data_IF_298772559875
#
_entry.id   IF_298772559875
#
_cell.length_a   1.000
_cell.length_b   1.000
_cell.length_c   1.000
_cell.angle_alpha   90.00
_cell.angle_beta   90.00
_cell.angle_gamma   90.00
#
_symmetry.space_group_name_H-M   'P 1'
#
loop_
_entity.id
_entity.type
_entity.pdbx_description
1 polymer ?
#
# COMPACT_ATOMS: atom_id res chain seq x y z
N UNK A 1 35.52 -21.18 63.37
CA UNK A 1 34.25 -20.28 62.60
C UNK A 1 34.96 -20.39 61.66
N UNK A 2 34.14 -21.03 60.43
CA UNK A 2 34.29 -21.38 59.10
C UNK A 2 33.40 -20.23 58.25
N UNK A 3 33.53 -19.21 57.96
CA UNK A 3 33.28 -18.05 56.80
C UNK A 3 32.73 -19.36 55.27
N UNK A 4 31.36 -18.88 55.34
CA UNK A 4 30.81 -19.48 53.95
C UNK A 4 30.38 -18.58 52.67
N UNK A 5 31.54 -18.79 52.16
CA UNK A 5 31.46 -17.83 51.10
C UNK A 5 29.77 -18.07 50.32
N UNK A 6 28.97 -17.09 50.07
CA UNK A 6 27.65 -17.22 49.39
C UNK A 6 28.25 -17.26 48.11
N UNK A 7 28.08 -17.86 46.93
CA UNK A 7 28.63 -17.94 46.05
C UNK A 7 27.64 -16.85 45.00
N UNK A 8 28.43 -16.27 43.89
CA UNK A 8 27.39 -15.49 43.18
C UNK A 8 26.91 -15.86 42.05
N UNK A 9 27.26 -17.34 41.72
CA UNK A 9 26.07 -17.90 41.05
C UNK A 9 24.80 -17.74 40.59
N UNK A 10 23.69 -18.02 41.47
CA UNK A 10 22.87 -18.50 41.30
C UNK A 10 21.70 -16.49 41.36
N UNK A 11 22.84 -16.08 41.63
CA UNK A 11 22.24 -13.83 41.39
C UNK A 11 22.74 -13.51 39.63
N UNK A 12 24.15 -14.59 39.05
CA UNK A 12 24.27 -14.20 37.72
C UNK A 12 23.35 -15.27 36.72
N UNK A 13 23.11 -16.52 36.91
CA UNK A 13 21.96 -17.43 36.44
C UNK A 13 20.64 -16.56 36.42
N UNK A 14 19.71 -15.76 37.10
CA UNK A 14 19.19 -15.41 37.51
C UNK A 14 19.17 -13.88 36.70
N UNK A 15 20.21 -12.84 36.71
CA UNK A 15 20.44 -12.07 35.64
C UNK A 15 20.15 -12.59 34.12
N UNK A 16 20.79 -13.75 33.89
CA UNK A 16 21.18 -14.23 32.73
C UNK A 16 19.99 -14.54 32.15
N UNK A 17 18.86 -15.41 33.09
CA UNK A 17 17.34 -15.73 32.93
C UNK A 17 16.26 -14.63 32.26
N UNK A 18 16.73 -13.53 33.92
CA UNK A 18 16.05 -12.27 32.98
C UNK A 18 16.22 -11.62 31.99
N UNK A 19 17.33 -11.51 31.54
CA UNK A 19 18.21 -11.02 30.36
C UNK A 19 17.03 -11.46 28.94
N UNK A 20 16.98 -12.58 28.96
CA UNK A 20 17.25 -13.64 28.47
C UNK A 20 15.21 -13.72 27.96
N UNK A 21 14.81 -13.28 29.10
CA UNK A 21 13.01 -13.33 28.75
C UNK A 21 13.03 -11.90 28.64
N UNK A 22 13.24 -10.55 29.18
CA UNK A 22 13.61 -9.46 28.38
C UNK A 22 13.43 -9.17 27.05
N UNK A 23 14.68 -10.17 26.57
CA UNK A 23 14.57 -10.26 24.93
C UNK A 23 13.76 -11.03 24.28
N UNK A 24 13.01 -11.90 24.77
CA UNK A 24 11.97 -12.90 23.85
C UNK A 24 10.72 -11.66 24.14
N UNK A 25 10.36 -10.63 24.95
CA UNK A 25 9.61 -10.07 24.99
C UNK A 25 9.94 -8.61 24.37
N UNK A 26 11.03 -8.43 23.43
CA UNK A 26 11.37 -7.33 23.12
C UNK A 26 11.11 -7.49 21.53
N UNK A 27 10.78 -8.79 20.64
CA UNK A 27 10.68 -8.98 19.27
C UNK A 27 9.26 -8.79 19.20
N UNK A 28 9.19 -7.95 18.04
CA UNK A 28 7.60 -7.70 17.26
C UNK A 28 7.30 -9.06 17.17
N UNK A 29 5.99 -9.22 17.22
CA UNK A 29 5.14 -10.42 16.68
C UNK A 29 5.71 -10.22 14.91
N UNK A 30 5.98 -11.85 14.70
CA UNK A 30 6.13 -12.17 13.10
C UNK A 30 4.65 -11.54 12.13
N UNK A 31 5.33 -11.18 10.95
CA UNK A 31 4.32 -10.80 9.72
C UNK A 31 3.16 -11.48 9.93
N UNK A 32 2.13 -11.76 9.99
CA UNK A 32 0.55 -12.11 9.40
C UNK A 32 0.26 -11.91 7.87
N UNK A 33 0.36 -12.91 7.24
CA UNK A 33 0.29 -12.88 5.72
C UNK A 33 -1.09 -13.71 5.55
N UNK A 34 -2.26 -13.13 5.31
CA UNK A 34 -3.37 -13.83 4.90
C UNK A 34 -3.80 -13.45 3.37
N UNK A 35 -3.92 -15.03 2.52
CA UNK A 35 -4.72 -14.66 1.14
C UNK A 35 -6.01 -14.36 0.80
N UNK A 36 -6.51 -13.71 0.25
CA UNK A 36 -7.72 -13.33 -0.52
C UNK A 36 -7.81 -13.63 -1.26
N UNK A 37 -8.79 -14.84 -1.48
CA UNK A 37 -9.28 -15.03 -3.34
C UNK A 37 -10.59 -15.13 -3.53
N UNK A 38 -11.71 -13.95 -3.97
CA UNK A 38 -12.53 -14.44 -4.01
C UNK A 38 -13.34 -15.41 -4.88
N UNK A 39 -12.27 -15.76 -6.41
CA UNK A 39 -12.60 -16.46 -7.28
C UNK A 39 -12.87 -18.30 -6.28
N UNK A 40 -13.89 -18.63 -6.67
CA UNK A 40 -14.55 -19.56 -6.02
C UNK A 40 -14.73 -20.73 -7.70
N UNK A 41 -14.16 -21.68 -8.18
CA UNK A 41 -14.72 -22.24 -9.09
C UNK A 41 -16.23 -22.77 -10.12
N UNK A 42 -17.77 -21.51 -9.33
CA UNK A 42 -18.56 -21.52 -9.93
C UNK A 42 -19.21 -20.25 -10.32
N UNK A 43 -17.81 -18.96 -9.21
CA UNK A 43 -18.39 -17.25 -9.85
C UNK A 43 -16.72 -17.21 -11.10
N UNK A 44 -17.39 -17.44 -12.35
CA UNK A 44 -16.67 -17.05 -13.26
C UNK A 44 -16.46 -15.42 -12.79
N UNK A 45 -15.07 -14.48 -13.20
CA UNK A 45 -14.54 -13.00 -13.18
C UNK A 45 -15.70 -12.51 -13.60
N UNK A 46 -16.39 -11.76 -13.74
CA UNK A 46 -17.13 -10.21 -14.97
C UNK A 46 -16.68 -10.67 -15.68
N UNK A 47 -17.20 -10.63 -16.83
CA UNK A 47 -16.55 -10.36 -18.36
C UNK A 47 -16.06 -8.71 -18.37
N UNK A 48 -14.80 -8.14 -18.01
CA UNK A 48 -13.88 -7.40 -18.01
C UNK A 48 -14.29 -7.17 -20.07
N UNK A 49 -13.03 -6.11 -20.56
CA UNK A 49 -13.47 -5.40 -21.87
C UNK A 49 -12.61 -6.27 -22.41
N UNK A 50 -12.34 -7.00 -24.01
CA UNK A 50 -11.35 -7.30 -24.19
C UNK A 50 -9.75 -6.98 -24.84
N UNK A 51 -9.58 -5.58 -23.90
CA UNK A 51 -8.76 -4.82 -23.93
C UNK A 51 -7.66 -5.70 -22.58
N UNK A 52 -6.02 -6.42 -23.28
CA UNK A 52 -5.79 -6.97 -21.73
C UNK A 52 -4.30 -6.45 -22.21
N UNK A 53 -3.61 -6.18 -20.68
CA UNK A 53 -2.20 -5.47 -20.61
C UNK A 53 -1.37 -7.15 -19.83
N UNK A 54 0.00 -6.89 -20.24
CA UNK A 54 0.91 -7.44 -19.64
C UNK A 54 1.64 -6.95 -18.58
N UNK A 55 1.91 -6.71 -17.13
CA UNK A 55 2.20 -5.85 -16.34
C UNK A 55 3.21 -6.82 -16.03
N UNK A 56 4.53 -6.31 -16.50
CA UNK A 56 6.07 -7.07 -16.35
C UNK A 56 6.78 -6.88 -14.78
N UNK A 57 6.87 -7.83 -14.33
CA UNK A 57 7.13 -8.18 -12.98
C UNK A 57 8.57 -8.78 -12.87
N UNK A 58 9.58 -8.03 -13.07
CA UNK A 58 11.03 -8.52 -13.05
C UNK A 58 11.34 -9.45 -11.75
N UNK A 59 10.66 -10.74 -11.55
CA UNK A 59 11.19 -11.69 -10.38
C UNK A 59 12.86 -11.32 -9.71
N UNK A 60 13.85 -10.86 -10.63
CA UNK A 60 15.32 -10.65 -10.44
C UNK A 60 15.59 -9.06 -10.03
N UNK A 61 14.44 -8.33 -10.22
CA UNK A 61 14.82 -7.04 -9.82
C UNK A 61 14.65 -7.26 -8.37
N UNK A 62 15.15 -6.19 -7.65
CA UNK A 62 14.74 -5.60 -5.90
C UNK A 62 13.48 -5.22 -6.34
N UNK A 63 11.95 -6.21 -5.30
CA UNK A 63 10.93 -5.56 -5.70
C UNK A 63 11.27 -3.46 -5.26
N UNK A 64 9.83 -2.89 -5.52
CA UNK A 64 9.74 -1.98 -5.04
C UNK A 64 10.11 -1.55 -3.20
N UNK A 65 10.91 -1.56 -3.11
CA UNK A 65 11.47 -1.51 -1.36
C UNK A 65 10.45 -0.51 -0.82
N UNK A 66 9.52 0.64 -1.59
CA UNK A 66 9.08 1.34 -0.82
C UNK A 66 7.42 1.34 -1.93
N UNK A 67 6.72 1.44 -1.62
CA UNK A 67 5.42 1.61 -2.02
C UNK A 67 4.83 3.07 -1.55
N UNK A 68 3.43 3.08 -1.55
CA UNK A 68 2.22 4.22 -0.96
C UNK A 68 1.04 3.26 -0.62
N UNK A 69 0.82 3.85 0.55
CA UNK A 69 0.12 3.45 1.59
C UNK A 69 -0.88 4.37 1.85
N UNK A 70 -2.44 3.73 1.98
CA UNK A 70 -3.36 5.09 2.37
C UNK A 70 -4.52 4.82 3.83
N UNK A 71 -5.03 5.34 4.63
CA UNK A 71 -5.68 4.93 5.79
C UNK A 71 -7.10 4.93 4.74
N UNK A 72 -8.18 4.22 5.53
CA UNK A 72 -9.45 3.65 4.65
C UNK A 72 -9.88 3.49 6.36
N UNK A 73 -9.71 3.39 7.86
CA UNK A 73 -10.27 3.51 8.81
C UNK A 73 -9.18 4.04 9.83
N UNK A 74 -10.13 4.86 10.87
CA UNK A 74 -9.19 5.72 11.83
C UNK A 74 -8.27 4.59 12.67
N UNK A 75 -8.59 3.48 13.15
CA UNK A 75 -8.09 2.31 14.16
C UNK A 75 -6.77 1.61 13.08
N UNK A 76 -6.20 1.89 12.10
CA UNK A 76 -5.31 2.05 11.17
C UNK A 76 -5.47 0.14 10.57
N UNK A 77 -6.53 0.94 9.86
CA UNK A 77 -6.81 -0.11 8.69
C UNK A 77 -6.05 0.81 7.06
N UNK A 78 -4.99 0.27 6.80
CA UNK A 78 -4.51 1.06 5.35
C UNK A 78 -4.76 -0.18 4.19
N UNK A 79 -5.02 0.55 3.13
CA UNK A 79 -4.98 -0.16 1.73
C UNK A 79 -3.34 0.31 0.37
N UNK A 80 -3.10 -0.66 0.31
CA UNK A 80 -1.66 -0.46 -0.62
C UNK A 80 -2.09 -1.67 -1.63
N UNK A 81 -0.94 -1.43 -2.65
CA UNK A 81 -1.17 -2.61 -3.94
C UNK A 81 -0.30 -4.36 -3.18
N UNK A 82 -0.92 -5.36 -3.62
CA UNK A 82 -0.24 -6.66 -2.86
C UNK A 82 1.17 -7.04 -3.68
N UNK A 83 1.69 -6.73 -4.53
CA UNK A 83 3.29 -6.80 -5.13
C UNK A 83 3.73 -6.13 -4.13
N UNK A 84 3.82 -4.93 -3.28
CA UNK A 84 4.11 -4.09 -2.58
C UNK A 84 4.54 -5.04 -1.28
N UNK A 85 3.42 -6.06 -0.94
CA UNK A 85 3.89 -6.80 0.35
C UNK A 85 3.97 -8.10 0.16
N UNK A 86 3.62 -8.49 -0.86
CA UNK A 86 4.32 -9.75 -1.54
C UNK A 86 5.95 -10.36 -1.12
N UNK A 87 6.00 -11.36 -0.61
CA UNK A 87 7.12 -11.91 0.04
C UNK A 87 7.99 -11.10 1.12
N UNK A 88 7.50 -10.04 1.24
CA UNK A 88 7.98 -9.42 2.40
C UNK A 88 8.28 -10.06 3.63
N UNK A 89 9.14 -10.11 4.24
CA UNK A 89 9.96 -10.25 5.89
C UNK A 89 9.11 -9.64 6.78
N UNK A 90 8.98 -8.58 6.49
CA UNK A 90 8.12 -7.45 7.51
C UNK A 90 7.95 -6.15 6.37
N UNK A 91 7.03 -5.91 7.43
CA UNK A 91 6.34 -4.43 6.34
C UNK A 91 6.52 -3.30 7.52
N UNK A 92 6.34 -1.75 6.89
CA UNK A 92 6.60 -0.90 8.11
C UNK A 92 5.94 0.19 7.29
N UNK A 93 5.06 0.90 7.91
CA UNK A 93 4.26 2.44 7.90
C UNK A 93 5.12 3.51 8.08
N UNK A 94 5.61 4.51 6.96
CA UNK A 94 6.04 5.48 7.20
C UNK A 94 5.50 6.29 8.89
N UNK A 95 6.28 7.01 9.61
CA UNK A 95 5.95 7.61 10.85
C UNK A 95 7.43 8.72 10.69
N UNK A 96 7.44 9.81 10.59
CA UNK A 96 8.25 10.75 10.61
C UNK A 96 9.97 9.91 9.33
N UNK A 97 10.54 9.77 10.26
CA UNK A 97 11.92 9.61 10.02
C UNK A 97 12.16 7.80 9.72
N UNK A 98 10.91 7.23 10.69
CA UNK A 98 10.53 5.75 10.55
C UNK A 98 10.37 4.62 10.15
N UNK A 99 10.10 3.67 9.79
CA UNK A 99 8.98 2.65 9.10
C UNK A 99 8.18 1.72 10.43
N UNK A 100 7.59 1.82 10.71
CA UNK A 100 7.00 1.14 12.38
C UNK A 100 5.94 0.03 11.08
N UNK A 101 7.07 -1.19 11.73
CA UNK A 101 6.46 -2.40 11.49
C UNK A 101 5.17 -3.03 11.49
N UNK A 102 4.34 -3.36 10.89
CA UNK A 102 2.76 -3.74 10.75
C UNK A 102 3.08 -5.44 11.14
N UNK A 103 1.69 -5.78 11.61
CA UNK A 103 1.84 -7.19 12.21
C UNK A 103 0.80 -8.20 11.36
N UNK A 104 0.34 -7.52 10.58
CA UNK A 104 -0.81 -8.15 10.19
C UNK A 104 -1.26 -8.06 8.62
N UNK A 105 -1.89 -8.30 7.34
CA UNK A 105 -1.77 -7.95 6.33
C UNK A 105 -2.62 -9.03 5.11
N UNK A 106 -3.46 -8.40 4.73
CA UNK A 106 -4.54 -9.41 3.79
C UNK A 106 -3.91 -9.22 2.51
N UNK A 107 -4.15 -9.86 1.71
CA UNK A 107 -3.50 -9.58 0.47
C UNK A 107 -4.42 -10.32 -0.28
N UNK A 108 -4.87 -9.73 -2.15
CA UNK A 108 -5.78 -10.36 -2.60
C UNK A 108 -4.92 -9.68 -3.84
N UNK A 109 -4.55 -11.34 -4.63
CA UNK A 109 -4.00 -11.60 -6.18
C UNK A 109 -5.13 -11.15 -7.01
N UNK A 110 -6.01 -11.10 -6.76
CA UNK A 110 -7.46 -10.65 -7.71
C UNK A 110 -7.27 -9.32 -8.02
N UNK A 111 -7.56 -8.60 -6.72
CA UNK A 111 -7.13 -6.94 -6.69
C UNK A 111 -6.00 -6.48 -7.05
N UNK A 112 -4.88 -7.10 -7.03
CA UNK A 112 -3.52 -6.56 -6.67
C UNK A 112 -3.43 -5.69 -5.61
N UNK A 113 -4.08 -5.77 -4.23
CA UNK A 113 -4.36 -4.91 -3.60
C UNK A 113 -3.88 -5.47 -1.97
N UNK A 114 -3.10 -5.09 -1.33
CA UNK A 114 -3.48 -5.52 0.38
C UNK A 114 -3.91 -4.73 1.13
N UNK A 115 -4.88 -5.32 2.02
CA UNK A 115 -5.17 -4.26 3.38
C UNK A 115 -4.31 -4.71 4.44
N UNK A 116 -3.73 -3.72 5.32
CA UNK A 116 -2.67 -3.87 6.11
C UNK A 116 -4.06 -3.54 7.83
N UNK A 117 -3.65 -4.75 8.23
CA UNK A 117 -4.44 -4.16 10.06
C UNK A 117 -3.49 -3.69 11.01
N UNK A 118 -4.02 -3.54 11.90
CA UNK A 118 -3.22 -3.11 12.81
C UNK A 118 -2.11 -2.15 12.67
N UNK A 119 -2.30 -1.19 11.84
CA UNK A 119 -0.94 -0.44 11.15
C UNK A 119 -1.29 1.15 11.92
N UNK A 120 -0.61 2.57 11.78
CA UNK A 120 -0.99 3.53 12.15
C UNK A 120 -1.79 4.05 12.71
N UNK A 121 -3.09 4.52 13.43
CA UNK A 121 -3.70 5.34 13.55
C UNK A 121 -3.62 6.56 12.72
N UNK A 122 -5.17 6.37 12.23
CA UNK A 122 -5.29 8.02 11.43
C UNK A 122 -6.30 9.00 11.77
N UNK A 123 -6.42 10.35 11.78
CA UNK A 123 -6.91 11.30 12.11
C UNK A 123 -7.94 11.47 10.68
N UNK A 124 -7.43 10.96 9.44
CA UNK A 124 -8.08 11.38 8.33
C UNK A 124 -8.42 9.79 7.37
N UNK A 125 -9.10 9.47 7.06
CA UNK A 125 -9.46 8.82 6.55
C UNK A 125 -9.95 8.96 4.84
N UNK A 126 -9.56 7.76 3.91
CA UNK A 126 -10.41 8.19 2.37
C UNK A 126 -11.50 7.47 1.64
N UNK A 127 -12.51 8.12 1.71
CA UNK A 127 -13.78 7.83 1.01
C UNK A 127 -13.91 6.84 0.29
N UNK A 128 -13.87 5.11 0.38
CA UNK A 128 -13.83 4.32 -0.63
C UNK A 128 -15.60 4.20 -1.74
N UNK A 129 -15.07 4.01 -2.76
CA UNK A 129 -16.39 3.77 -3.66
C UNK A 129 -16.13 2.37 -4.21
N UNK A 130 -17.08 1.68 -4.74
CA UNK A 130 -17.11 0.37 -5.28
C UNK A 130 -17.81 0.81 -6.58
N UNK A 131 -17.88 1.85 -7.28
CA UNK A 131 -19.00 2.28 -8.30
C UNK A 131 -17.75 2.47 -9.46
N UNK A 132 -17.90 1.97 -10.52
CA UNK A 132 -17.17 1.96 -11.74
C UNK A 132 -17.03 3.69 -12.52
N UNK A 133 -16.16 4.63 -12.40
CA UNK A 133 -16.05 5.52 -13.20
C UNK A 133 -16.48 5.50 -14.65
N UNK A 134 -16.71 6.63 -15.56
CA UNK A 134 -17.19 6.31 -16.57
C UNK A 134 -16.17 6.73 -17.51
N UNK A 135 -15.86 6.40 -18.67
CA UNK A 135 -14.73 6.61 -19.68
C UNK A 135 -14.58 8.04 -20.16
N UNK A 136 -13.36 8.64 -20.11
CA UNK A 136 -13.63 9.89 -19.91
C UNK A 136 -13.69 10.30 -18.92
N UNK A 137 -14.02 9.95 -17.44
CA UNK A 137 -13.36 10.35 -16.00
C UNK A 137 -11.77 11.14 -15.62
N UNK A 138 -11.54 11.96 -15.21
CA UNK A 138 -10.53 12.15 -14.66
C UNK A 138 -10.04 11.74 -13.32
N UNK A 139 -9.00 11.28 -13.18
CA UNK A 139 -8.16 10.67 -11.87
C UNK A 139 -7.26 11.39 -11.02
N UNK A 140 -7.40 11.45 -9.99
CA UNK A 140 -6.37 11.73 -9.33
C UNK A 140 -5.89 10.47 -8.63
N UNK A 141 -4.41 10.53 -9.06
CA UNK A 141 -3.30 9.49 -8.36
C UNK A 141 -2.21 10.18 -7.24
N UNK A 142 -2.30 9.31 -6.20
CA UNK A 142 -1.59 10.57 -5.43
C UNK A 142 -0.63 9.30 -4.69
N UNK A 143 0.34 9.79 -4.90
CA UNK A 143 1.76 8.68 -4.09
C UNK A 143 2.76 9.19 -3.93
N UNK A 144 3.93 8.28 -4.00
CA UNK A 144 5.36 8.58 -4.17
C UNK A 144 6.36 8.32 -4.75
N UNK A 145 5.60 8.10 -6.63
CA UNK A 145 7.04 8.20 -7.48
C UNK A 145 8.41 8.49 -7.38
N UNK A 146 9.31 8.05 -7.21
CA UNK A 146 10.92 7.98 -7.03
C UNK A 146 11.00 8.38 -5.69
N UNK A 147 9.77 7.93 -5.02
CA UNK A 147 9.83 8.22 -3.23
C UNK A 147 9.89 9.89 -3.30
N UNK A 148 9.16 10.36 -3.81
CA UNK A 148 8.75 11.88 -3.92
C UNK A 148 7.13 12.29 -3.68
N UNK A 149 6.77 13.02 -3.17
CA UNK A 149 5.07 13.24 -3.01
C UNK A 149 4.89 13.49 -4.88
N UNK A 150 3.84 13.14 -5.28
CA UNK A 150 3.40 13.27 -6.73
C UNK A 150 1.78 13.10 -6.98
N UNK A 151 1.04 14.30 -7.50
CA UNK A 151 -0.19 13.96 -7.63
C UNK A 151 0.02 14.09 -8.95
N UNK A 152 -0.46 12.92 -9.84
CA UNK A 152 -0.25 12.32 -11.00
C UNK A 152 -2.00 12.45 -11.90
N UNK A 153 -2.49 12.95 -12.97
CA UNK A 153 -3.77 13.62 -13.06
C UNK A 153 -3.75 12.32 -14.45
N UNK A 154 -5.01 12.02 -14.77
CA UNK A 154 -5.38 11.52 -15.90
C UNK A 154 -6.51 11.15 -16.28
N UNK A 155 -6.38 10.38 -17.42
CA UNK A 155 -7.98 10.09 -17.93
C UNK A 155 -8.15 8.91 -18.24
N UNK A 156 -9.66 8.19 -17.69
CA UNK A 156 -10.18 7.13 -18.07
C UNK A 156 -9.93 6.43 -18.78
N UNK A 157 -9.60 5.43 -19.06
CA UNK A 157 -9.86 4.93 -20.95
C UNK A 157 -10.93 3.75 -20.74
N UNK A 158 -11.06 2.86 -19.62
CA UNK A 158 -12.15 2.07 -19.47
C UNK A 158 -11.67 1.03 -18.67
N UNK A 159 -12.42 0.04 -18.45
CA UNK A 159 -12.30 -1.32 -17.44
C UNK A 159 -11.11 -2.52 -18.47
N UNK A 160 -10.28 -3.04 -18.37
CA UNK A 160 -9.74 -4.13 -18.88
C UNK A 160 -9.02 -5.10 -18.06
N UNK A 161 -8.26 -5.89 -18.47
CA UNK A 161 -7.62 -7.40 -17.69
C UNK A 161 -6.22 -7.03 -17.87
N UNK A 162 -5.51 -7.42 -16.76
CA UNK A 162 -4.32 -7.76 -16.59
C UNK A 162 -3.26 -8.54 -16.52
N UNK A 163 -2.72 -9.09 -16.55
CA UNK A 163 -1.88 -10.26 -15.54
C UNK A 163 -0.43 -9.83 -15.77
N UNK A 164 -0.01 -10.27 -14.61
CA UNK A 164 1.52 -9.91 -13.75
C UNK A 164 2.56 -11.23 -14.42
N UNK A 165 3.09 -10.58 -15.00
CA UNK A 165 4.65 -11.57 -15.11
C UNK A 165 3.99 -13.00 -16.08
N UNK A 166 4.62 -14.21 -15.80
CA UNK A 166 4.04 -15.52 -16.12
C UNK A 166 2.90 -16.03 -15.77
N UNK A 167 2.03 -15.48 -14.76
CA UNK A 167 0.94 -16.14 -14.36
C UNK A 167 -0.02 -16.11 -14.89
N UNK A 168 -0.81 -17.09 -14.28
CA UNK A 168 -1.87 -17.72 -14.89
C UNK A 168 -3.22 -16.99 -14.82
N UNK A 169 -3.07 -16.15 -13.54
CA UNK A 169 -3.82 -15.46 -12.83
C UNK A 169 -4.51 -14.16 -13.38
N UNK A 170 -5.52 -13.56 -14.39
CA UNK A 170 -6.84 -12.81 -14.78
C UNK A 170 -6.83 -11.63 -13.48
N UNK A 171 -6.31 -10.20 -13.42
CA UNK A 171 -6.29 -9.03 -12.67
C UNK A 171 -7.62 -8.50 -13.43
N UNK A 172 -8.80 -8.10 -13.09
CA UNK A 172 -9.41 -6.70 -12.81
C UNK A 172 -8.80 -5.49 -12.54
N UNK A 173 -8.85 -4.65 -14.14
CA UNK A 173 -8.01 -3.43 -13.72
C UNK A 173 -8.77 -2.18 -14.84
N UNK A 174 -8.65 -0.90 -13.77
CA UNK A 174 -9.28 0.29 -15.09
C UNK A 174 -7.58 0.37 -15.72
N UNK A 175 -7.80 1.06 -16.82
CA UNK A 175 -6.82 1.53 -17.34
C UNK A 175 -6.75 3.11 -17.95
N UNK A 176 -5.71 3.96 -17.38
CA UNK A 176 -5.56 5.42 -17.36
C UNK A 176 -4.89 5.70 -17.93
N UNK A 177 -4.64 7.03 -18.94
CA UNK A 177 -3.97 7.35 -19.59
C UNK A 177 -3.63 8.94 -18.63
N UNK A 178 -2.67 9.27 -18.67
CA UNK A 178 -1.78 10.18 -17.91
C UNK A 178 -1.85 11.23 -18.56
N UNK A 179 -2.76 12.11 -18.03
CA UNK A 179 -2.84 13.60 -18.82
C UNK A 179 -1.66 15.10 -17.87
N UNK A 180 -1.17 14.60 -16.94
CA UNK A 180 0.14 15.35 -16.43
C UNK A 180 -0.02 15.00 -14.52
N UNK A 181 1.56 15.49 -14.25
CA UNK A 181 1.49 15.31 -13.10
C UNK A 181 2.35 16.37 -12.36
N UNK A 182 2.08 17.00 -10.95
CA UNK A 182 2.80 17.93 -9.63
C UNK A 182 3.34 17.30 -8.80
N UNK A 183 4.66 17.17 -8.58
CA UNK A 183 5.64 18.92 -9.54
C UNK A 183 5.54 17.84 -11.01
N UNK A 184 5.56 18.63 -12.31
CA UNK A 184 6.18 18.18 -13.69
C UNK A 184 7.32 17.77 -13.72
N UNK A 185 7.39 16.68 -14.29
CA UNK A 185 8.78 15.39 -14.79
C UNK A 185 8.06 14.78 -15.82
N UNK A 186 9.73 13.63 -16.26
CA UNK A 186 9.66 12.54 -16.41
C UNK A 186 9.97 11.17 -15.82
N UNK A 187 10.18 11.91 -15.12
CA UNK A 187 10.87 10.52 -13.78
C UNK A 187 9.90 9.46 -14.01
N UNK A 188 10.44 7.75 -13.45
CA UNK A 188 9.74 6.83 -13.26
C UNK A 188 8.69 7.31 -12.61
N UNK A 189 7.31 5.76 -12.87
CA UNK A 189 6.29 6.40 -11.78
C UNK A 189 6.30 5.22 -10.45
N UNK A 190 7.75 4.18 -10.50
CA UNK A 190 7.99 3.34 -9.61
C UNK A 190 7.99 4.10 -7.93
N UNK A 191 7.09 3.45 -6.91
CA UNK A 191 6.88 3.92 -5.74
C UNK A 191 5.27 4.58 -5.77
N UNK A 192 4.93 4.52 -6.83
CA UNK A 192 3.37 5.17 -6.73
C UNK A 192 2.08 3.77 -6.69
N UNK A 193 2.85 2.49 -6.83
CA UNK A 193 2.12 1.43 -6.64
C UNK A 193 1.44 1.88 -5.09
N UNK A 194 0.48 1.09 -4.75
CA UNK A 194 -0.59 1.23 -3.77
C UNK A 194 -1.38 2.60 -3.24
N UNK A 195 -1.03 3.34 -3.99
CA UNK A 195 -1.28 5.04 -3.41
C UNK A 195 -3.17 4.84 -4.30
N UNK A 196 -3.67 5.91 -3.45
CA UNK A 196 -5.14 5.38 -3.65
C UNK A 196 -5.23 6.45 -5.16
N UNK A 197 -6.52 6.13 -6.03
CA UNK A 197 -6.91 7.13 -7.18
C UNK A 197 -7.93 7.74 -7.20
N UNK A 198 -8.19 8.76 -7.06
CA UNK A 198 -9.49 9.40 -6.48
C UNK A 198 -10.40 9.65 -7.54
N UNK A 199 -11.71 9.91 -7.97
CA UNK A 199 -12.67 10.38 -8.77
C UNK A 199 -12.57 11.61 -8.66
N UNK A 200 -13.55 12.54 -9.52
CA UNK A 200 -13.58 13.92 -9.38
C UNK A 200 -14.96 13.89 -8.62
N UNK A 201 -15.74 13.44 -7.86
CA UNK A 201 -16.82 12.92 -6.83
C UNK A 201 -15.94 12.86 -5.30
N UNK A 202 -14.55 13.09 -5.35
CA UNK A 202 -13.77 12.33 -4.01
C UNK A 202 -13.62 11.52 -3.13
N UNK A 203 -14.43 10.37 -3.93
CA UNK A 203 -13.97 9.00 -3.80
C UNK A 203 -13.10 8.43 -4.35
N UNK A 204 -12.40 7.68 -3.18
CA UNK A 204 -11.17 6.80 -4.49
C UNK A 204 -12.24 5.18 -4.76
N UNK A 205 -11.58 5.14 -5.89
CA UNK A 205 -12.20 4.25 -6.79
C UNK A 205 -11.27 3.14 -7.40
N UNK A 206 -10.00 3.13 -7.25
CA UNK A 206 -8.96 2.48 -7.26
C UNK A 206 -7.55 2.50 -7.18
N UNK A 207 -6.85 1.51 -6.49
CA UNK A 207 -5.38 1.21 -5.71
C UNK A 207 -4.81 0.98 -7.48
N UNK A 208 -3.14 2.34 -6.98
CA UNK A 208 -2.25 2.15 -7.88
C UNK A 208 -1.66 0.98 -8.33
N UNK A 209 -1.40 0.14 -9.58
CA UNK A 209 -1.09 -1.25 -9.27
C UNK A 209 -0.09 -1.22 -10.44
N UNK A 210 0.17 -0.79 -11.85
CA UNK A 210 1.40 -0.39 -12.78
C UNK A 210 1.11 0.44 -13.27
N UNK A 211 2.39 1.19 -13.89
CA UNK A 211 2.20 2.21 -14.86
C UNK A 211 3.38 1.54 -15.85
N UNK A 212 3.22 2.15 -16.75
CA UNK A 212 4.62 2.06 -18.07
C UNK A 212 4.76 3.35 -18.65
N UNK A 213 6.39 3.74 -18.40
CA UNK A 213 6.39 5.32 -18.71
C UNK A 213 6.32 5.59 -20.47
N UNK A 214 6.50 4.42 -21.19
CA UNK A 214 6.65 4.56 -22.49
C UNK A 214 5.35 5.16 -23.20
N UNK A 215 3.82 5.02 -22.34
CA UNK A 215 3.06 5.31 -22.77
C UNK A 215 1.96 6.50 -22.39
N UNK A 216 2.38 6.66 -20.69
CA UNK A 216 2.07 7.19 -19.44
C UNK A 216 0.50 6.75 -19.05
N UNK A 217 0.53 5.35 -19.62
CA UNK A 217 -0.69 4.08 -19.19
C UNK A 217 -0.25 3.57 -17.48
N UNK A 218 -1.28 4.29 -17.05
CA UNK A 218 -1.45 3.98 -15.29
C UNK A 218 -2.46 2.36 -15.16
N UNK A 219 -2.40 1.31 -14.54
CA UNK A 219 -3.28 0.81 -14.20
C UNK A 219 -3.46 0.34 -13.04
N UNK A 220 -5.28 0.32 -12.34
CA UNK A 220 -5.30 0.42 -11.32
C UNK A 220 -6.72 -0.73 -10.89
N UNK A 221 -6.33 -1.23 -9.45
CA UNK A 221 -7.31 -2.51 -9.25
C UNK A 221 -8.64 -1.50 -9.65
N UNK A 222 -9.19 -2.38 -10.18
CA UNK A 222 -11.29 -2.31 -10.25
C UNK A 222 -11.48 -2.62 -8.83
N UNK A 223 -12.68 -0.88 -8.89
CA UNK A 223 -13.13 -0.54 -7.75
C UNK A 223 -13.96 -1.90 -6.77
N UNK A 224 -14.58 -2.53 -7.63
CA UNK A 224 -15.59 -3.55 -7.04
C UNK A 224 -14.46 -4.69 -6.86
N UNK A 225 -13.05 -4.92 -6.52
CA UNK A 225 -12.45 -5.81 -6.69
C UNK A 225 -11.70 -5.36 -5.36
N UNK A 226 -11.30 -4.56 -5.34
CA UNK A 226 -10.76 -3.46 -3.88
C UNK A 226 -11.86 -3.07 -2.64
N UNK A 227 -13.26 -3.15 -3.09
CA UNK A 227 -14.15 -3.39 -2.18
C UNK A 227 -14.78 -4.45 -1.49
N UNK A 228 -14.32 -6.05 -2.42
CA UNK A 228 -14.45 -7.45 -2.10
C UNK A 228 -13.36 -7.35 -1.14
N UNK A 229 -12.29 -7.01 -1.20
CA UNK A 229 -10.55 -7.19 -0.28
C UNK A 229 -11.56 -6.62 0.93
N UNK A 230 -11.60 -5.09 0.72
CA UNK A 230 -12.31 -4.31 2.08
C UNK A 230 -13.48 -5.10 2.99
N UNK A 231 -14.52 -5.64 2.52
CA UNK A 231 -15.45 -6.15 3.12
C UNK A 231 -14.88 -7.45 3.80
N UNK A 232 -14.10 -8.31 2.85
CA UNK A 232 -13.43 -9.40 3.32
C UNK A 232 -12.80 -9.25 4.88
N UNK A 233 -12.05 -8.14 4.84
CA UNK A 233 -11.13 -7.97 6.12
C UNK A 233 -11.12 -7.68 7.04
N UNK A 234 -12.87 -7.40 7.21
CA UNK A 234 -13.46 -7.00 8.55
C UNK A 234 -12.79 -5.74 9.39
N UNK A 235 -11.88 -5.14 8.86
CA UNK A 235 -11.41 -3.53 9.28
C UNK A 235 -11.66 -2.38 9.11
N UNK A 236 -12.31 -2.55 7.98
CA UNK A 236 -13.25 -1.31 7.69
C UNK A 236 -14.50 -1.06 8.47
N UNK A 237 -14.80 -0.08 9.53
CA UNK A 237 -15.76 0.63 9.73
C UNK A 237 -16.28 2.05 9.46
N UNK A 238 -15.34 2.76 9.16
CA UNK A 238 -15.31 4.31 9.12
C UNK A 238 -15.71 4.25 7.21
N UNK A 239 -17.02 5.67 6.96
CA UNK A 239 -17.79 5.21 5.88
C UNK A 239 -17.43 6.79 6.00
N UNK A 240 -16.20 7.64 5.42
CA UNK A 240 -16.27 9.06 5.57
C UNK A 240 -17.15 9.83 4.39
N UNK A 241 -17.04 11.05 4.13
CA UNK A 241 -18.26 11.33 3.49
C UNK A 241 -17.29 12.35 2.06
N UNK A 242 -17.57 11.53 1.16
CA UNK A 242 -16.88 12.26 -0.08
C UNK A 242 -17.47 13.99 -0.40
N UNK A 243 -16.20 14.46 -0.85
CA UNK A 243 -16.68 15.62 -1.32
C UNK A 243 -15.82 16.08 -2.46
N UNK A 244 -16.58 16.20 -3.55
CA UNK A 244 -16.36 16.74 -5.29
C UNK A 244 -14.99 17.59 -4.83
N UNK A 245 -14.11 17.10 -5.89
CA UNK A 245 -12.66 18.06 -6.16
C UNK A 245 -13.75 19.15 -6.85
N UNK A 246 -12.97 20.61 -6.36
CA UNK A 246 -13.12 21.74 -7.17
C UNK A 246 -12.36 21.91 -8.49
N UNK A 247 -11.50 21.15 -8.86
CA UNK A 247 -10.24 20.97 -9.68
C UNK A 247 -8.77 20.85 -9.84
N UNK A 248 -8.00 21.05 -10.27
CA UNK A 248 -6.93 20.49 -10.07
C UNK A 248 -6.24 20.92 -8.52
N UNK A 249 -6.31 22.20 -8.19
CA UNK A 249 -5.86 23.34 -7.40
C UNK A 249 -6.40 22.87 -6.21
N UNK A 250 -7.50 22.20 -6.08
CA UNK A 250 -7.99 21.75 -4.96
C UNK A 250 -7.70 20.12 -4.69
N UNK A 251 -7.68 19.47 -5.75
CA UNK A 251 -6.76 17.95 -5.86
C UNK A 251 -5.22 17.98 -5.23
N UNK A 252 -4.57 19.31 -5.80
CA UNK A 252 -3.12 19.07 -4.73
C UNK A 252 -3.07 19.51 -3.34
N UNK A 253 -4.15 20.99 -3.11
CA UNK A 253 -4.24 20.80 -1.62
C UNK A 253 -4.80 20.31 -0.50
N UNK A 254 -5.75 19.13 -1.13
CA UNK A 254 -5.66 18.39 -0.29
C UNK A 254 -5.07 17.00 -0.22
N UNK A 255 -3.83 16.79 -1.43
CA UNK A 255 -2.98 15.93 -1.48
C UNK A 255 -2.04 16.41 -0.25
N UNK A 256 -1.47 17.92 -0.29
CA UNK A 256 -0.58 18.08 0.75
C UNK A 256 -1.20 18.14 1.83
N UNK A 257 -2.62 17.97 2.21
CA UNK A 257 -2.96 17.94 3.79
C UNK A 257 -3.06 16.44 4.20
N UNK A 258 -3.61 15.56 3.31
CA UNK A 258 -3.32 13.77 3.60
C UNK A 258 -1.98 13.80 4.06
N UNK A 259 -1.43 14.10 3.34
CA UNK A 259 0.47 14.16 3.77
C UNK A 259 0.86 14.67 4.95
N UNK A 260 0.01 15.76 5.10
CA UNK A 260 0.73 16.18 6.64
C UNK A 260 0.17 15.39 7.86
N UNK A 261 -1.32 14.78 7.48
CA UNK A 261 -2.35 14.54 8.73
C UNK A 261 -1.38 13.08 8.23
N UNK A 262 -1.15 12.61 7.45
CA UNK A 262 -0.20 11.04 7.41
C UNK A 262 -1.41 10.02 6.95
N UNK A 263 -2.64 10.40 6.35
CA UNK A 263 -3.68 9.52 5.96
C UNK A 263 -3.09 8.97 4.36
N UNK A 264 -2.13 9.53 3.79
CA UNK A 264 -0.92 8.96 2.52
C UNK A 264 0.53 8.53 3.02
N UNK A 265 1.13 7.38 2.86
CA UNK A 265 2.23 7.45 3.44
C UNK A 265 3.20 6.83 2.63
N UNK A 266 4.28 6.78 2.82
CA UNK A 266 5.17 5.28 2.22
C UNK A 266 4.84 3.93 3.10
N UNK A 267 5.19 3.23 2.58
CA UNK A 267 4.53 2.01 2.99
C UNK A 267 6.34 1.27 2.21
N UNK A 268 7.04 0.43 3.16
CA UNK A 268 8.16 -0.52 3.28
C UNK A 268 8.44 -1.68 2.91
N UNK A 269 8.68 -2.30 2.34
CA UNK A 269 9.14 -4.00 2.34
C UNK A 269 10.28 -3.66 3.29
N UNK A 270 10.98 -5.57 4.09
CA UNK A 270 11.73 -5.98 4.42
C UNK A 270 12.32 -4.93 5.58
N UNK A 271 11.66 -4.09 6.58
CA UNK A 271 12.02 -3.58 7.28
C UNK A 271 12.74 -3.83 8.18
N UNK A 272 14.03 -3.15 8.40
CA UNK A 272 15.29 -3.59 10.23
C UNK A 272 14.49 -3.71 11.33
N UNK A 273 14.73 -4.52 12.04
CA UNK A 273 14.44 -4.80 13.75
C UNK A 273 14.71 -3.55 14.48
N UNK A 274 15.99 -2.65 13.78
CA UNK A 274 15.67 -1.58 14.96
C UNK A 274 15.67 -0.20 13.75
N UNK A 275 14.15 0.37 13.83
CA UNK A 275 13.72 0.85 12.70
C UNK A 275 14.67 1.74 11.80
N UNK A 276 14.23 1.71 10.89
CA UNK A 276 15.38 1.93 9.84
C UNK A 276 15.37 3.35 9.48
N UNK A 277 16.46 3.94 10.04
CA UNK A 277 16.65 5.28 9.54
C UNK A 277 16.31 5.87 8.20
N UNK A 278 15.24 6.24 7.68
CA UNK A 278 15.05 6.57 6.14
C UNK A 278 16.61 7.06 5.91
N UNK A 279 16.96 6.05 4.87
CA UNK A 279 18.83 6.68 4.68
C UNK A 279 17.58 6.92 3.10
N UNK A 280 17.51 8.28 3.30
CA UNK A 280 17.33 8.81 1.44
C UNK A 280 18.50 9.10 0.66
N UNK A 281 19.21 8.02 -0.22
CA UNK A 281 20.12 7.29 -1.22
C UNK A 281 19.29 8.45 -2.07
N UNK A 282 19.38 9.63 -2.04
CA UNK A 282 19.06 10.85 -3.33
C UNK A 282 20.25 9.97 -4.05
N UNK A 283 19.56 9.65 -5.59
CA UNK A 283 20.49 9.29 -6.61
C UNK A 283 21.18 10.40 -6.89
N UNK A 284 22.74 10.63 -6.92
CA UNK A 284 23.13 11.40 -7.40
C UNK A 284 23.51 11.71 -8.47
N UNK A 285 23.35 13.36 -9.35
CA UNK A 285 23.58 14.03 -10.48
C UNK A 285 23.96 12.35 -11.89
#
# INVERSE_FOLDING_TARGET
MARRSIGCLPWMLGGILALAWMGEFTRPPPLQVETFDPRSPRRPLPQWSDEAFVIEDPRDAPGDSMGTAFAVDRDGAWLTAEHVTRDCSRIGLQQGNIARAVSRVIESREADAALVRDGLPSEDVLPLSGRMPAPGSIGFHMGFPAGRPTLVVSELIGPASARRGQTDQTEPVLAWAEVGRIPAGDHTLSGISGGPVLAEDGHVVGVNSAATDRRGRILTTAPDAMIRLVVASRAVNDQPVAYPFAGLADAEARFASWLEQGAIRRIYCDVDEGAPRLTATVPNG
#
